data_IF_986831641915
#
_entry.id   IF_986831641915
#
_cell.length_a   1.000
_cell.length_b   1.000
_cell.length_c   1.000
_cell.angle_alpha   90.00
_cell.angle_beta   90.00
_cell.angle_gamma   90.00
#
_symmetry.space_group_name_H-M   'P 1'
#
loop_
_entity.id
_entity.type
_entity.pdbx_description
1 polymer ?
#
# COMPACT_ATOMS: atom_id res chain seq x y z
N UNK A 1 -51.56 29.72 17.85
CA UNK A 1 -50.41 29.05 17.11
C UNK A 1 -48.91 29.55 17.12
N UNK A 2 -48.50 28.80 17.71
CA UNK A 2 -46.89 29.38 18.17
C UNK A 2 -46.12 28.70 17.28
N UNK A 3 -45.63 29.47 16.05
CA UNK A 3 -44.76 29.00 15.06
C UNK A 3 -42.93 29.32 15.43
N UNK A 4 -43.06 27.71 16.56
CA UNK A 4 -41.66 27.21 16.73
C UNK A 4 -40.36 27.11 15.22
N UNK A 5 -39.77 28.27 15.43
CA UNK A 5 -38.84 28.60 14.62
C UNK A 5 -38.04 27.70 14.72
N UNK A 6 -37.94 26.68 13.69
CA UNK A 6 -36.42 25.83 13.64
C UNK A 6 -35.16 26.43 13.61
N UNK A 7 -34.37 26.13 14.69
CA UNK A 7 -33.13 26.70 14.65
C UNK A 7 -32.23 26.53 13.21
N UNK A 8 -31.46 27.62 12.86
CA UNK A 8 -30.70 27.65 11.34
C UNK A 8 -29.64 26.58 12.22
N UNK A 9 -29.79 25.59 11.49
CA UNK A 9 -28.13 24.50 11.49
C UNK A 9 -26.74 25.13 12.02
N UNK A 10 -26.30 24.77 12.74
CA UNK A 10 -25.21 25.23 13.46
C UNK A 10 -23.69 24.73 11.98
N UNK A 11 -22.63 25.81 11.59
CA UNK A 11 -21.78 25.52 10.88
C UNK A 11 -21.48 24.06 10.75
N UNK A 12 -21.18 23.37 12.12
CA UNK A 12 -20.56 22.18 12.03
C UNK A 12 -22.07 20.92 11.52
N UNK A 13 -22.97 21.66 12.04
CA UNK A 13 -24.26 20.47 11.26
C UNK A 13 -24.54 20.63 9.45
N UNK A 14 -24.58 21.86 9.48
CA UNK A 14 -24.27 22.12 7.83
C UNK A 14 -23.03 21.41 7.09
N UNK A 15 -21.75 21.49 7.61
CA UNK A 15 -20.84 20.83 6.99
C UNK A 15 -20.81 19.22 7.02
N UNK A 16 -21.25 19.02 8.15
CA UNK A 16 -21.84 17.30 8.04
C UNK A 16 -22.78 16.79 7.40
N UNK A 17 -23.69 17.48 7.01
CA UNK A 17 -25.08 17.47 6.29
C UNK A 17 -24.75 16.89 4.52
N UNK A 18 -23.51 17.48 4.14
CA UNK A 18 -22.74 17.55 3.09
C UNK A 18 -21.97 16.24 2.84
N UNK A 19 -21.32 15.54 4.16
CA UNK A 19 -21.12 14.12 4.03
C UNK A 19 -21.70 13.56 3.75
N UNK A 20 -21.01 11.78 3.26
CA UNK A 20 -22.17 10.99 3.46
C UNK A 20 -22.29 10.22 4.77
N UNK A 21 -23.68 9.62 4.72
CA UNK A 21 -24.14 9.07 5.83
C UNK A 21 -23.93 7.58 5.55
N UNK A 22 -23.73 6.76 4.60
CA UNK A 22 -23.01 5.13 4.14
C UNK A 22 -22.21 5.59 3.66
N UNK A 23 -21.42 3.86 2.73
CA UNK A 23 -20.75 3.73 1.95
C UNK A 23 -20.94 3.95 0.42
N UNK A 24 -20.64 5.19 0.33
CA UNK A 24 -20.99 5.75 -1.47
C UNK A 24 -20.24 5.30 -2.15
N UNK A 25 -20.53 5.79 -3.60
CA UNK A 25 -19.23 6.72 -4.30
C UNK A 25 -18.60 7.10 -3.91
N UNK A 26 -18.08 8.15 -3.62
CA UNK A 26 -17.34 9.07 -2.93
C UNK A 26 -16.23 8.19 -2.19
N UNK A 27 -17.00 7.69 -1.15
CA UNK A 27 -15.69 7.11 -0.50
C UNK A 27 -15.24 6.02 -0.83
N UNK A 28 -15.84 4.78 -1.95
CA UNK A 28 -14.71 4.17 -2.54
C UNK A 28 -14.04 4.92 -3.78
N UNK A 29 -14.41 5.80 -3.85
CA UNK A 29 -13.39 6.33 -5.37
C UNK A 29 -11.57 7.26 -4.63
N UNK A 30 -12.37 7.40 -3.23
CA UNK A 30 -11.46 7.92 -2.31
C UNK A 30 -10.13 6.82 -1.68
N UNK A 31 -11.07 5.71 -1.61
CA UNK A 31 -9.97 4.63 -1.10
C UNK A 31 -9.30 3.89 -1.96
N UNK A 32 -9.77 4.27 -3.51
CA UNK A 32 -8.98 3.77 -4.50
C UNK A 32 -7.67 4.29 -4.94
N UNK A 33 -8.39 5.92 -5.01
CA UNK A 33 -7.08 7.04 -4.83
C UNK A 33 -6.14 6.65 -4.37
N UNK A 34 -6.34 6.38 -2.60
CA UNK A 34 -5.27 6.03 -1.94
C UNK A 34 -4.40 5.49 -2.09
N UNK A 35 -5.43 3.61 -2.40
CA UNK A 35 -4.26 2.84 -3.01
C UNK A 35 -3.39 3.09 -4.40
N UNK A 36 -4.21 3.81 -5.66
CA UNK A 36 -3.62 4.08 -6.69
C UNK A 36 -2.08 5.04 -6.73
N UNK A 37 -2.44 6.23 -5.85
CA UNK A 37 -1.36 7.19 -5.38
C UNK A 37 -0.50 6.93 -4.93
N UNK A 38 -0.82 6.16 -4.00
CA UNK A 38 0.24 5.04 -2.87
C UNK A 38 1.21 4.72 -3.43
N UNK A 39 0.57 4.03 -4.69
CA UNK A 39 1.78 2.91 -5.53
C UNK A 39 2.24 3.56 -6.59
N UNK A 40 1.69 4.36 -7.28
CA UNK A 40 2.45 5.67 -8.36
C UNK A 40 3.58 6.47 -7.69
N UNK A 41 3.30 6.67 -6.40
CA UNK A 41 4.39 7.65 -5.23
C UNK A 41 5.40 6.26 -4.72
N UNK A 42 5.38 5.50 -4.81
CA UNK A 42 6.53 3.65 -4.67
C UNK A 42 7.29 4.43 -5.93
N UNK A 43 6.42 4.46 -7.57
CA UNK A 43 7.11 4.41 -8.38
C UNK A 43 7.90 6.02 -8.93
N UNK A 44 7.61 6.68 -8.58
CA UNK A 44 7.98 8.01 -8.07
C UNK A 44 9.24 7.91 -7.64
N UNK A 45 9.05 7.76 -6.41
CA UNK A 45 9.83 7.22 -5.55
C UNK A 45 11.13 6.36 -5.96
N UNK A 46 11.21 5.67 -6.27
CA UNK A 46 11.68 4.53 -7.21
C UNK A 46 12.55 5.12 -8.54
N UNK A 47 11.82 6.13 -9.41
CA UNK A 47 13.23 6.54 -10.16
C UNK A 47 13.64 7.43 -9.86
N UNK A 48 13.22 8.42 -8.40
CA UNK A 48 14.10 8.82 -7.55
C UNK A 48 15.40 8.56 -7.58
N UNK A 49 15.60 7.33 -6.79
CA UNK A 49 16.59 6.81 -6.76
C UNK A 49 17.31 6.34 -7.44
N UNK A 50 16.28 5.64 -8.79
CA UNK A 50 17.19 4.78 -10.30
C UNK A 50 17.96 6.13 -10.77
N UNK A 51 17.50 7.36 -11.00
CA UNK A 51 18.06 8.30 -12.18
C UNK A 51 19.26 9.17 -10.81
N UNK A 52 19.66 9.03 -9.86
CA UNK A 52 20.37 9.30 -8.87
C UNK A 52 20.22 10.65 -8.44
N UNK A 53 18.48 10.56 -8.80
CA UNK A 53 18.08 12.62 -8.00
C UNK A 53 17.55 12.21 -6.74
N UNK A 54 17.80 11.40 -5.86
CA UNK A 54 17.82 11.71 -4.21
C UNK A 54 18.13 12.88 -3.73
N UNK A 55 19.30 13.57 -4.41
CA UNK A 55 19.89 14.81 -3.72
C UNK A 55 19.57 15.73 -4.89
N UNK A 56 18.85 16.08 -5.40
CA UNK A 56 18.41 16.83 -6.66
C UNK A 56 18.07 18.46 -5.87
N UNK A 57 17.16 18.21 -4.98
CA UNK A 57 17.11 19.32 -4.10
C UNK A 57 18.01 18.81 -2.39
N UNK A 58 18.91 19.22 -2.39
CA UNK A 58 20.13 19.11 -1.28
C UNK A 58 19.45 19.54 0.13
N UNK A 59 18.31 20.44 0.41
CA UNK A 59 17.99 20.83 1.56
C UNK A 59 16.42 20.58 1.61
N UNK A 60 15.80 20.75 2.70
CA UNK A 60 14.38 20.55 3.41
C UNK A 60 13.82 21.64 4.50
N UNK A 61 12.83 21.84 4.78
CA UNK A 61 11.90 21.48 3.44
C UNK A 61 11.88 22.44 2.23
N UNK A 62 12.63 23.34 1.94
CA UNK A 62 13.75 24.31 0.54
C UNK A 62 14.15 23.31 -0.40
N UNK A 63 13.99 23.71 -1.21
CA UNK A 63 15.17 22.70 -2.51
C UNK A 63 16.53 23.46 -2.34
N UNK A 64 16.83 24.99 -2.05
CA UNK A 64 17.81 25.28 -1.65
C UNK A 64 17.44 26.50 -0.38
N UNK A 65 18.55 26.97 0.18
CA UNK A 65 18.04 28.15 1.58
C UNK A 65 16.90 29.55 0.62
N UNK A 66 17.70 29.37 0.01
CA UNK A 66 16.77 30.54 -1.29
C UNK A 66 15.41 30.20 -1.57
N UNK A 67 15.53 29.21 -2.00
CA UNK A 67 14.46 28.54 -2.88
C UNK A 67 13.16 27.36 -2.29
N UNK A 68 11.83 27.35 -2.22
CA UNK A 68 10.89 26.29 -2.57
C UNK A 68 11.14 24.93 -3.18
N UNK A 69 11.25 25.65 -4.60
CA UNK A 69 11.13 25.21 -5.87
C UNK A 69 12.64 24.58 -6.14
N UNK A 70 12.40 23.38 -7.63
CA UNK A 70 13.59 23.50 -8.02
C UNK A 70 13.90 24.69 -9.25
N UNK A 71 14.98 24.72 -9.21
CA UNK A 71 15.99 25.98 -9.64
C UNK A 71 16.59 25.08 -11.33
N UNK A 72 16.84 26.30 -12.49
CA UNK A 72 17.44 25.93 -13.40
C UNK A 72 18.54 25.51 -13.54
N UNK A 73 19.43 25.38 -12.52
CA UNK A 73 21.12 24.87 -12.03
C UNK A 73 21.06 23.35 -11.54
N UNK A 74 19.82 22.69 -11.01
CA UNK A 74 19.52 22.15 -10.23
C UNK A 74 18.85 21.01 -12.11
N UNK A 75 18.75 21.01 -12.65
CA UNK A 75 18.96 20.63 -14.54
C UNK A 75 17.81 19.85 -13.87
N UNK A 76 17.78 18.47 -14.15
CA UNK A 76 16.95 17.38 -14.49
C UNK A 76 16.40 16.45 -13.14
N UNK A 77 17.84 16.44 -12.41
CA UNK A 77 17.48 15.51 -11.04
C UNK A 77 16.93 16.62 -9.91
N UNK A 78 16.72 17.90 -10.10
CA UNK A 78 15.77 18.72 -9.25
C UNK A 78 14.54 18.67 -9.73
N UNK A 79 14.19 19.01 -10.85
CA UNK A 79 12.56 18.33 -11.45
C UNK A 79 12.00 17.07 -10.77
N UNK A 80 12.86 16.28 -11.05
CA UNK A 80 12.63 14.78 -10.52
C UNK A 80 12.17 14.78 -9.46
N UNK A 81 13.40 14.58 -8.23
CA UNK A 81 13.33 15.61 -6.98
C UNK A 81 11.94 16.04 -6.27
N UNK A 82 12.04 16.92 -7.18
CA UNK A 82 10.52 18.15 -6.19
C UNK A 82 9.18 17.63 -6.90
N UNK A 83 9.66 17.22 -8.34
CA UNK A 83 8.06 16.36 -8.85
C UNK A 83 7.59 15.18 -7.35
N UNK A 84 8.23 14.33 -7.20
CA UNK A 84 8.31 13.67 -6.25
C UNK A 84 7.90 14.22 -5.24
N UNK A 85 7.96 15.00 -4.52
CA UNK A 85 8.03 15.77 -2.97
C UNK A 85 6.01 16.46 -3.33
N UNK A 86 6.20 17.03 -4.68
CA UNK A 86 4.79 17.59 -4.89
C UNK A 86 3.97 16.72 -4.97
N UNK A 87 4.08 15.21 -5.39
CA UNK A 87 2.78 14.27 -5.17
C UNK A 87 2.57 14.21 -3.61
N UNK A 88 3.37 14.46 -3.06
CA UNK A 88 2.73 14.42 -1.47
C UNK A 88 1.59 15.53 -1.29
N UNK A 89 1.41 16.19 -2.26
CA UNK A 89 0.16 16.98 -1.64
C UNK A 89 -1.06 16.75 -2.33
N UNK A 90 -0.57 16.11 -3.66
CA UNK A 90 -1.99 15.19 -4.16
C UNK A 90 -2.15 14.11 -2.83
N UNK A 91 -1.19 13.43 -1.93
CA UNK A 91 -1.67 12.05 -1.26
C UNK A 91 -2.44 12.52 -0.58
N UNK A 92 -2.29 14.04 0.25
CA UNK A 92 -2.98 14.81 0.87
C UNK A 92 -4.08 15.28 1.02
N UNK A 93 -4.36 16.05 -0.26
CA UNK A 93 -5.66 15.92 -0.77
C UNK A 93 -6.41 14.71 -0.80
N UNK A 94 -5.86 13.69 -1.20
CA UNK A 94 -6.75 12.36 -1.25
C UNK A 94 -7.16 11.54 0.14
N UNK A 95 -5.92 11.90 0.76
CA UNK A 95 -6.25 11.40 2.44
C UNK A 95 -7.28 12.66 3.45
N UNK A 96 -7.21 13.37 2.65
CA UNK A 96 -8.23 14.67 3.98
C UNK A 96 -9.69 14.19 3.37
N UNK A 97 -9.86 13.76 1.81
CA UNK A 97 -10.68 13.48 1.10
C UNK A 97 -11.35 12.13 1.70
N UNK A 98 -10.37 10.68 1.93
CA UNK A 98 -10.92 9.96 2.26
C UNK A 98 -10.90 10.23 3.61
N UNK A 99 -10.38 10.73 4.71
CA UNK A 99 -10.89 10.97 5.90
C UNK A 99 -11.91 11.57 6.29
N UNK A 100 -12.35 12.74 5.71
CA UNK A 100 -13.45 13.47 5.73
C UNK A 100 -15.11 12.82 4.85
N UNK A 101 -14.96 12.08 4.26
CA UNK A 101 -15.97 10.62 3.24
C UNK A 101 -16.44 9.95 4.45
N UNK A 102 -15.76 9.26 5.50
CA UNK A 102 -16.00 8.62 6.56
C UNK A 102 -16.27 9.38 7.70
N UNK A 103 -16.07 10.78 8.23
CA UNK A 103 -16.23 11.19 9.41
C UNK A 103 -17.67 11.06 10.05
N UNK A 104 -18.77 10.93 9.60
CA UNK A 104 -19.49 10.66 9.27
C UNK A 104 -20.27 9.32 10.31
N UNK A 105 -19.08 8.25 9.53
CA UNK A 105 -19.58 7.35 9.73
C UNK A 105 -18.42 6.59 10.84
N UNK A 106 -17.94 7.42 11.80
CA UNK A 106 -16.94 7.30 12.33
C UNK A 106 -17.20 6.34 13.54
N UNK A 107 -18.38 6.48 14.17
CA UNK A 107 -18.50 6.09 14.97
C UNK A 107 -19.84 4.37 14.38
N UNK A 108 -20.18 4.00 13.34
CA UNK A 108 -20.51 2.67 12.70
C UNK A 108 -19.66 1.98 12.52
N UNK A 109 -18.33 2.38 12.07
CA UNK A 109 -17.24 1.99 10.90
C UNK A 109 -16.35 2.68 11.35
N UNK A 110 -15.64 2.22 12.67
CA UNK A 110 -14.25 2.87 13.21
C UNK A 110 -13.19 1.87 12.23
N UNK A 111 -13.52 0.94 11.77
CA UNK A 111 -12.48 0.76 10.63
C UNK A 111 -11.99 1.93 9.78
N UNK A 112 -12.81 1.87 9.04
CA UNK A 112 -12.59 2.69 8.17
C UNK A 112 -12.05 4.28 8.34
N UNK A 113 -12.75 4.82 9.88
CA UNK A 113 -11.90 5.76 10.92
C UNK A 113 -10.36 5.81 10.66
N UNK A 114 -10.09 4.43 11.13
CA UNK A 114 -8.74 4.43 11.70
C UNK A 114 -7.89 4.05 10.99
N UNK A 115 -8.30 3.43 9.47
CA UNK A 115 -7.28 3.15 8.21
C UNK A 115 -7.02 4.43 7.48
N UNK A 116 -8.50 5.39 7.28
CA UNK A 116 -7.93 6.84 6.57
C UNK A 116 -7.34 7.68 7.36
N UNK A 117 -7.59 8.01 9.38
CA UNK A 117 -6.80 8.46 10.24
C UNK A 117 -5.27 7.79 9.44
N UNK A 118 -4.95 6.57 9.88
CA UNK A 118 -3.49 6.12 9.79
C UNK A 118 -3.08 6.76 8.46
N UNK A 119 -3.61 6.33 7.38
CA UNK A 119 -2.82 7.10 6.19
C UNK A 119 -2.78 8.63 6.17
N UNK A 120 -3.77 9.36 7.03
CA UNK A 120 -3.68 10.97 7.16
C UNK A 120 -2.44 10.82 7.88
N UNK A 121 -2.11 10.61 9.00
CA UNK A 121 -0.77 10.37 9.57
C UNK A 121 0.54 9.78 8.90
N UNK A 122 0.34 9.17 8.43
CA UNK A 122 1.57 7.99 7.94
C UNK A 122 2.28 9.39 6.70
N UNK A 123 1.50 10.63 6.42
CA UNK A 123 1.97 11.47 5.22
C UNK A 123 2.97 12.56 5.95
N UNK A 124 2.44 12.98 6.65
CA UNK A 124 3.79 14.01 7.64
C UNK A 124 4.81 13.28 7.84
N UNK A 125 4.43 11.97 8.55
CA UNK A 125 5.75 10.65 9.30
C UNK A 125 6.45 10.54 7.69
N UNK A 126 6.13 10.50 6.63
CA UNK A 126 7.14 10.07 5.70
C UNK A 126 7.59 11.16 5.24
N UNK A 127 7.07 12.46 5.34
CA UNK A 127 7.59 14.07 4.60
C UNK A 127 8.42 14.23 5.41
N UNK A 128 8.41 13.93 7.30
CA UNK A 128 9.43 14.32 7.93
C UNK A 128 10.77 13.55 8.09
N UNK A 129 10.56 11.90 7.40
CA UNK A 129 11.28 10.74 7.63
C UNK A 129 12.52 11.16 6.58
N UNK A 130 11.35 11.43 4.85
CA UNK A 130 12.01 11.82 3.93
C UNK A 130 13.29 13.57 3.70
N UNK A 131 12.55 14.16 4.14
CA UNK A 131 13.72 14.93 4.97
C UNK A 131 15.16 14.72 5.78
N UNK A 132 14.73 13.40 6.71
CA UNK A 132 15.93 13.15 7.28
C UNK A 132 16.87 12.53 6.55
N UNK A 133 16.18 12.04 5.29
CA UNK A 133 17.00 10.97 4.27
C UNK A 133 17.83 11.97 3.71
N UNK A 134 17.55 13.20 3.29
CA UNK A 134 18.00 14.17 2.73
C UNK A 134 19.07 14.70 3.62
N UNK A 135 18.85 15.09 5.04
CA UNK A 135 19.54 15.77 5.60
C UNK A 135 20.84 14.64 5.95
N UNK A 136 20.53 13.42 5.87
CA UNK A 136 21.51 12.55 6.51
C UNK A 136 22.67 12.16 4.77
N UNK A 137 22.22 12.82 3.92
CA UNK A 137 22.66 11.92 2.66
C UNK A 137 22.26 10.84 2.06
N UNK A 138 21.59 10.44 1.87
CA UNK A 138 20.69 9.31 1.31
C UNK A 138 21.44 7.97 2.32
N UNK A 139 21.12 8.16 3.80
CA UNK A 139 21.60 7.09 4.43
C UNK A 139 20.63 5.74 4.17
N UNK A 140 21.24 4.81 3.62
CA UNK A 140 20.38 3.65 3.11
C UNK A 140 19.43 2.98 4.10
N UNK A 141 19.61 3.03 5.43
CA UNK A 141 18.89 2.52 5.86
C UNK A 141 17.48 3.52 6.05
N UNK A 142 17.96 4.58 6.61
CA UNK A 142 16.70 5.79 6.35
C UNK A 142 15.59 5.89 5.36
N UNK A 143 16.35 5.72 4.02
CA UNK A 143 15.91 5.27 2.45
C UNK A 143 15.13 3.94 2.67
N UNK A 144 15.65 2.97 2.83
CA UNK A 144 14.84 1.47 3.08
C UNK A 144 13.41 2.23 4.42
N UNK A 145 14.13 2.76 5.64
CA UNK A 145 12.85 2.79 6.22
C UNK A 145 11.67 3.34 5.95
N UNK A 146 12.11 4.55 4.74
CA UNK A 146 11.00 5.49 4.10
C UNK A 146 10.75 4.49 3.39
N UNK A 147 10.76 3.56 2.78
CA UNK A 147 10.44 2.68 1.65
C UNK A 147 9.36 1.51 2.59
N UNK A 148 9.73 1.13 3.17
CA UNK A 148 8.79 0.01 4.27
C UNK A 148 7.63 0.64 4.49
N UNK A 149 7.67 1.89 5.04
CA UNK A 149 6.38 2.99 5.89
C UNK A 149 5.43 2.65 4.24
N UNK A 150 5.96 2.91 3.13
CA UNK A 150 5.37 3.20 1.81
C UNK A 150 4.38 1.96 1.44
N UNK A 151 5.68 0.65 1.54
CA UNK A 151 4.77 -0.90 1.42
C UNK A 151 3.51 -1.16 2.38
N UNK A 152 3.91 -0.63 3.96
CA UNK A 152 2.78 -0.71 5.43
C UNK A 152 1.33 0.18 4.72
N UNK A 153 1.39 0.84 4.05
CA UNK A 153 0.54 2.10 3.65
C UNK A 153 0.11 1.28 2.12
N UNK A 154 0.25 0.63 1.90
CA UNK A 154 -0.17 -0.20 0.53
C UNK A 154 -0.89 -1.10 1.28
N UNK A 155 -0.65 -1.78 2.09
CA UNK A 155 -1.35 -3.03 3.17
C UNK A 155 -2.51 -2.01 3.56
N UNK A 156 -2.58 -0.71 4.16
CA UNK A 156 -3.47 -0.05 5.13
C UNK A 156 -4.64 0.53 3.79
N UNK A 157 -3.98 0.84 2.79
CA UNK A 157 -5.06 1.12 1.80
C UNK A 157 -5.95 0.28 1.01
N UNK A 158 -5.20 -0.63 0.89
CA UNK A 158 -5.91 -1.92 0.59
C UNK A 158 -6.98 -2.48 1.51
N UNK A 159 -6.23 -2.47 2.73
CA UNK A 159 -7.59 -2.89 3.52
C UNK A 159 -8.64 -1.45 3.35
N UNK A 160 -8.43 -0.47 3.23
CA UNK A 160 -9.85 0.14 3.22
C UNK A 160 -10.03 -0.01 1.86
N UNK A 161 -9.87 0.14 0.48
CA UNK A 161 -10.59 -0.61 -0.41
C UNK A 161 -11.43 -1.85 -0.10
N UNK A 162 -10.47 -3.25 0.78
CA UNK A 162 -11.16 -3.91 0.65
C UNK A 162 -12.52 -3.93 1.94
N UNK A 163 -12.64 -3.13 2.96
CA UNK A 163 -13.98 -2.95 3.78
C UNK A 163 -15.07 -2.22 3.21
N UNK A 164 -14.50 -1.25 2.00
CA UNK A 164 -15.51 -0.32 1.93
C UNK A 164 -16.79 -1.07 0.49
N UNK A 165 -15.95 -2.41 0.47
CA UNK A 165 -16.42 -3.50 -0.61
C UNK A 165 -17.45 -4.43 0.64
N UNK A 166 -16.15 -5.13 1.55
CA UNK A 166 -17.16 -6.27 2.00
C UNK A 166 -17.67 -6.04 3.50
N UNK A 167 -17.30 -4.56 3.76
CA UNK A 167 -17.89 -4.06 5.35
C UNK A 167 -16.82 -4.31 6.53
N UNK A 168 -17.47 -4.39 7.44
CA UNK A 168 -16.78 -4.97 8.72
C UNK A 168 -15.88 -6.09 8.99
N UNK A 169 -15.12 -6.41 9.53
CA UNK A 169 -14.52 -7.67 10.36
C UNK A 169 -15.49 -8.96 10.45
N UNK A 170 -15.40 -9.77 9.99
CA UNK A 170 -16.59 -10.64 10.48
C UNK A 170 -15.45 -11.60 11.27
N UNK A 171 -16.65 -12.92 12.04
CA UNK A 171 -15.96 -13.86 12.48
C UNK A 171 -14.74 -14.72 11.71
N UNK A 172 -13.62 -15.12 12.03
CA UNK A 172 -13.07 -16.39 11.36
C UNK A 172 -13.47 -17.82 11.28
N UNK A 173 -14.07 -17.15 9.79
CA UNK A 173 -14.51 -18.68 8.85
C UNK A 173 -13.73 -19.07 8.45
N UNK A 174 -12.68 -19.48 8.04
CA UNK A 174 -11.78 -20.40 7.55
C UNK A 174 -11.30 -21.40 8.36
N UNK A 175 -10.92 -22.95 7.79
CA UNK A 175 -10.13 -23.38 8.79
C UNK A 175 -8.80 -23.08 9.19
N UNK A 176 -8.70 -23.24 10.60
CA UNK A 176 -7.19 -22.74 11.46
C UNK A 176 -5.98 -23.48 10.18
N UNK A 177 -5.59 -24.79 9.51
CA UNK A 177 -4.43 -24.66 8.84
C UNK A 177 -4.43 -23.72 7.70
N UNK A 178 -5.25 -23.22 7.17
CA UNK A 178 -5.33 -22.43 6.03
C UNK A 178 -4.92 -21.13 6.39
N UNK A 179 -6.05 -20.41 7.46
CA UNK A 179 -5.74 -19.16 7.91
C UNK A 179 -4.15 -18.95 8.71
N UNK A 180 -3.33 -20.14 8.94
CA UNK A 180 -2.18 -19.88 9.88
C UNK A 180 -1.15 -19.67 8.64
N UNK A 181 -1.49 -20.96 7.34
CA UNK A 181 -0.84 -21.10 6.43
C UNK A 181 -0.34 -19.50 5.50
N UNK A 182 -1.88 -18.78 5.38
CA UNK A 182 -2.15 -17.51 4.94
C UNK A 182 -1.53 -16.28 5.81
N UNK A 183 -1.47 -16.64 7.01
CA UNK A 183 -0.40 -15.58 7.82
C UNK A 183 1.16 -15.62 7.74
N UNK A 184 1.28 -17.07 7.79
CA UNK A 184 2.66 -17.21 7.12
C UNK A 184 3.18 -16.79 5.73
N UNK A 185 2.49 -16.92 4.48
CA UNK A 185 2.56 -16.53 3.86
C UNK A 185 2.93 -15.11 3.68
N UNK A 186 1.74 -14.33 4.54
CA UNK A 186 1.59 -13.06 4.47
C UNK A 186 2.78 -12.00 5.49
N UNK A 187 3.43 -12.57 6.11
CA UNK A 187 4.86 -12.99 6.80
C UNK A 187 6.28 -12.74 6.08
N UNK A 188 6.12 -13.83 5.35
CA UNK A 188 7.19 -14.08 4.41
C UNK A 188 6.75 -12.86 3.08
N UNK A 189 6.07 -12.64 2.29
CA UNK A 189 5.60 -11.52 1.61
C UNK A 189 6.88 -10.13 2.53
N UNK A 190 6.62 -10.04 3.51
CA UNK A 190 6.76 -8.69 4.51
C UNK A 190 8.33 -8.63 4.87
N UNK A 191 8.64 -10.05 5.00
CA UNK A 191 9.76 -10.29 5.13
C UNK A 191 10.88 -10.51 4.26
N UNK A 192 10.50 -10.82 3.17
CA UNK A 192 11.20 -10.78 1.29
C UNK A 192 11.53 -9.36 1.09
N UNK A 193 9.99 -8.42 1.57
CA UNK A 193 10.29 -6.98 1.31
C UNK A 193 11.27 -5.98 1.97
N UNK A 194 11.80 -6.91 3.28
CA UNK A 194 12.40 -6.30 3.85
C UNK A 194 14.08 -6.67 3.52
N UNK A 195 14.34 -7.75 3.16
CA UNK A 195 15.58 -7.99 2.58
C UNK A 195 15.27 -7.44 1.04
N UNK A 196 14.25 -7.46 0.89
CA UNK A 196 14.80 -6.88 -0.96
C UNK A 196 15.33 -4.86 -0.37
N UNK A 197 14.58 -4.47 -0.19
CA UNK A 197 14.85 -3.34 0.68
C UNK A 197 16.70 -3.84 1.26
N UNK A 198 17.14 -4.22 2.07
CA UNK A 198 18.43 -4.20 2.18
C UNK A 198 19.82 -4.42 1.20
N UNK A 199 18.45 -5.74 0.37
CA UNK A 199 19.31 -5.84 -1.30
C UNK A 199 20.11 -4.72 -1.92
N UNK A 200 18.73 -3.68 -1.64
CA UNK A 200 18.21 -3.08 -2.32
C UNK A 200 19.26 -1.70 -2.35
N UNK A 201 19.50 -1.64 -0.69
CA UNK A 201 20.80 -0.80 -0.23
C UNK A 201 22.22 -1.19 -0.21
N UNK A 202 22.59 -2.45 -0.65
CA UNK A 202 23.99 -3.12 -1.03
C UNK A 202 24.00 -2.83 -2.34
N UNK A 203 23.36 -2.71 -3.47
CA UNK A 203 23.47 -2.41 -4.92
C UNK A 203 23.76 -1.43 -5.31
N UNK A 204 24.04 -1.08 -6.74
CA UNK A 204 24.48 -0.25 -7.06
C UNK A 204 23.50 1.01 -6.84
N UNK A 205 22.76 0.98 -6.99
CA UNK A 205 21.58 2.45 -7.49
C UNK A 205 21.65 2.94 -5.95
N UNK A 206 22.09 4.11 -5.56
CA UNK A 206 22.13 4.88 -4.20
C UNK A 206 21.06 5.92 -4.23
N UNK A 207 20.72 6.48 -5.12
CA UNK A 207 19.80 7.57 -5.10
C UNK A 207 20.44 8.85 -5.47
N UNK A 208 22.12 9.09 -5.24
CA UNK A 208 23.18 9.75 -5.64
C UNK A 208 24.50 8.73 -6.15
N UNK A 209 25.01 9.25 -6.82
CA UNK A 209 26.70 8.89 -7.32
C UNK A 209 27.79 8.80 -6.34
N UNK A 210 27.35 9.41 -5.10
CA UNK A 210 28.36 9.55 -4.41
C UNK A 210 28.11 9.13 -2.62
N UNK A 211 26.99 8.47 -3.13
CA UNK A 211 26.21 8.06 -1.66
C UNK A 211 26.89 6.30 -1.53
N UNK A 212 27.64 6.60 0.36
CA UNK A 212 28.25 5.38 0.82
C UNK A 212 27.03 4.20 0.93
N UNK A 213 27.29 2.96 0.72
CA UNK A 213 26.41 1.62 0.40
C UNK A 213 26.37 1.24 2.05
N UNK A 214 25.47 0.39 2.48
CA UNK A 214 25.47 -0.40 3.60
C UNK A 214 26.30 -1.18 4.05
N UNK A 215 26.98 -1.47 3.52
CA UNK A 215 28.34 -2.28 3.62
C UNK A 215 28.06 -3.45 3.78
N UNK A 216 27.03 -4.70 3.47
CA UNK A 216 26.51 -5.84 2.85
C UNK A 216 27.26 -6.22 1.34
N UNK A 217 27.58 -7.47 1.42
CA UNK A 217 28.02 -7.82 0.28
C UNK A 217 26.40 -8.36 -0.50
N UNK A 218 26.56 -7.78 -1.80
CA UNK A 218 25.46 -7.74 -2.73
C UNK A 218 25.16 -8.93 -3.40
N UNK A 219 26.05 -9.98 -3.19
CA UNK A 219 25.84 -10.74 -3.94
C UNK A 219 25.54 -11.96 -2.49
N UNK A 220 25.80 -11.84 -1.80
CA UNK A 220 25.06 -12.79 -0.74
C UNK A 220 23.40 -12.55 -0.19
N UNK A 221 23.44 -10.95 -0.33
CA UNK A 221 22.17 -10.21 -0.04
C UNK A 221 21.24 -10.35 -0.99
N UNK A 222 21.15 -10.83 -2.27
CA UNK A 222 20.36 -11.28 -3.40
C UNK A 222 19.93 -12.84 -3.25
N UNK A 223 20.78 -13.64 -2.81
CA UNK A 223 20.57 -15.27 -2.71
C UNK A 223 19.78 -14.59 -0.90
N UNK A 224 20.05 -14.45 0.02
CA UNK A 224 19.23 -14.12 1.27
C UNK A 224 17.70 -13.67 1.24
N UNK A 225 17.75 -12.51 0.27
CA UNK A 225 16.39 -12.04 -0.13
C UNK A 225 15.85 -12.77 -0.91
N UNK A 226 16.09 -14.35 -1.77
CA UNK A 226 15.47 -14.99 -2.52
C UNK A 226 14.55 -15.83 -2.02
N UNK A 227 15.03 -16.33 -0.41
CA UNK A 227 14.36 -17.30 0.26
C UNK A 227 13.25 -17.48 0.94
N UNK A 228 12.63 -15.88 1.50
CA UNK A 228 11.75 -15.52 1.52
C UNK A 228 10.81 -15.47 0.45
N UNK A 229 11.46 -15.32 -0.63
CA UNK A 229 10.53 -15.26 -1.71
C UNK A 229 9.72 -16.37 -2.21
N UNK A 230 10.95 -17.73 -2.19
CA UNK A 230 10.59 -18.99 -2.49
C UNK A 230 9.35 -19.60 -1.46
N UNK A 231 9.50 -19.20 -0.63
CA UNK A 231 9.06 -19.29 0.69
C UNK A 231 7.56 -19.36 0.42
N UNK A 232 7.57 -17.80 0.23
CA UNK A 232 6.20 -16.93 0.27
C UNK A 232 5.55 -17.66 -0.86
N UNK A 233 6.22 -17.65 -1.97
CA UNK A 233 5.47 -18.95 -3.21
C UNK A 233 4.79 -19.89 -3.23
N UNK A 234 5.66 -20.55 -2.51
CA UNK A 234 5.76 -22.26 -2.04
C UNK A 234 4.19 -22.31 -1.18
N UNK A 235 4.54 -21.23 -0.48
CA UNK A 235 2.79 -21.01 0.77
C UNK A 235 1.96 -20.77 0.22
N UNK A 236 1.96 -20.01 -1.18
CA UNK A 236 0.82 -19.42 -1.88
C UNK A 236 -0.05 -20.54 -2.81
N UNK A 237 0.63 -21.69 -3.47
CA UNK A 237 0.77 -22.78 -3.88
C UNK A 237 -0.07 -23.36 -3.14
N UNK A 238 0.55 -23.51 -1.51
CA UNK A 238 -0.39 -24.55 -0.64
C UNK A 238 -1.34 -23.92 -0.19
N UNK A 239 -1.85 -23.11 0.07
CA UNK A 239 -3.31 -22.31 0.08
C UNK A 239 -4.31 -22.64 -1.22
N UNK A 240 -3.92 -22.41 -2.43
CA UNK A 240 -4.08 -22.50 -3.78
C UNK A 240 -4.72 -24.18 -3.56
N UNK A 241 -4.03 -24.90 -3.45
CA UNK A 241 -4.20 -26.28 -3.28
C UNK A 241 -5.31 -26.37 -1.66
N UNK A 242 -5.39 -26.21 -0.95
CA UNK A 242 -5.96 -26.41 0.21
C UNK A 242 -7.46 -25.65 -0.06
N UNK A 243 -7.36 -24.32 -0.26
CA UNK A 243 -8.56 -23.78 -0.94
C UNK A 243 -9.29 -24.56 -2.25
N UNK A 244 -8.52 -24.84 -3.16
CA UNK A 244 -9.78 -25.86 -3.80
C UNK A 244 -10.03 -26.89 -3.31
N UNK A 245 -9.45 -27.57 -2.27
CA UNK A 245 -9.73 -28.71 -1.69
C UNK A 245 -11.27 -28.40 -0.80
N UNK A 246 -11.30 -27.42 0.09
CA UNK A 246 -12.03 -26.74 0.88
C UNK A 246 -13.06 -26.08 0.35
N UNK A 247 -13.08 -25.88 -1.19
CA UNK A 247 -13.79 -25.23 -2.06
C UNK A 247 -14.21 -23.68 -1.86
N UNK A 248 -13.23 -23.18 -1.07
CA UNK A 248 -12.66 -21.92 -0.94
C UNK A 248 -12.45 -20.92 -1.89
N UNK A 249 -12.97 -19.74 -2.38
CA UNK A 249 -13.37 -18.70 -3.44
C UNK A 249 -11.66 -18.64 -3.85
N UNK A 250 -10.98 -18.78 -4.67
CA UNK A 250 -9.46 -19.17 -5.19
C UNK A 250 -8.77 -18.24 -5.92
N UNK A 251 -9.63 -17.14 -6.14
CA UNK A 251 -9.33 -16.09 -7.67
C UNK A 251 -8.71 -15.59 -7.15
N UNK A 252 -8.54 -14.51 -5.76
CA UNK A 252 -7.91 -13.88 -5.48
C UNK A 252 -5.80 -14.35 -5.13
N UNK A 253 -6.08 -15.77 -4.57
CA UNK A 253 -4.81 -16.46 -4.39
C UNK A 253 -4.29 -16.77 -5.72
N UNK A 254 -5.06 -17.20 -7.10
CA UNK A 254 -4.36 -17.24 -8.70
C UNK A 254 -3.75 -15.71 -9.04
N UNK A 255 -4.21 -14.57 -8.32
CA UNK A 255 -3.57 -13.46 -9.20
C UNK A 255 -2.58 -13.29 -7.95
N UNK A 256 -2.40 -13.60 -6.59
CA UNK A 256 -1.22 -13.39 -5.83
C UNK A 256 -0.12 -14.24 -6.56
N UNK A 257 -0.94 -15.90 -7.39
CA UNK A 257 0.53 -16.13 -7.78
C UNK A 257 1.16 -15.73 -9.30
N UNK A 258 0.01 -15.09 -9.92
CA UNK A 258 0.73 -14.67 -11.10
C UNK A 258 1.46 -13.46 -10.58
N UNK A 259 1.12 -12.53 -9.36
CA UNK A 259 1.90 -11.55 -9.28
C UNK A 259 3.68 -11.81 -8.70
N UNK A 260 3.43 -12.74 -8.23
CA UNK A 260 4.62 -13.65 -7.81
C UNK A 260 5.24 -14.44 -8.88
N UNK A 261 4.74 -14.53 -9.07
CA UNK A 261 5.58 -15.31 -10.32
C UNK A 261 6.47 -14.23 -11.25
N UNK A 262 5.67 -13.29 -11.25
CA UNK A 262 6.05 -12.11 -12.43
C UNK A 262 6.98 -11.61 -11.75
N UNK A 263 6.78 -11.13 -10.17
CA UNK A 263 8.17 -10.62 -9.39
C UNK A 263 9.31 -11.94 -9.27
N UNK A 264 9.38 -13.11 -9.17
CA UNK A 264 10.63 -14.59 -9.17
C UNK A 264 10.94 -14.15 -10.70
N UNK A 265 10.02 -13.89 -11.58
CA UNK A 265 10.99 -13.91 -13.34
C UNK A 265 11.74 -12.77 -13.43
N UNK A 266 11.19 -11.41 -12.84
CA UNK A 266 11.59 -9.80 -12.74
C UNK A 266 12.56 -9.95 -12.02
N UNK A 267 12.65 -10.50 -10.96
CA UNK A 267 14.04 -10.60 -9.55
C UNK A 267 15.00 -11.41 -10.37
N UNK A 268 15.05 -12.47 -10.84
CA UNK A 268 15.94 -12.92 -11.27
C UNK A 268 16.68 -13.14 -12.74
N UNK A 269 15.76 -11.85 -13.42
CA UNK A 269 16.16 -11.43 -14.98
C UNK A 269 17.06 -9.71 -14.78
N UNK A 270 16.18 -8.94 -13.27
CA UNK A 270 17.38 -7.94 -13.13
C UNK A 270 18.36 -8.31 -12.31
N UNK A 271 18.72 -9.26 -12.08
CA UNK A 271 19.96 -9.83 -11.01
C UNK A 271 21.19 -10.34 -12.18
N UNK A 272 20.44 -10.75 -13.01
CA UNK A 272 21.50 -11.72 -14.04
C UNK A 272 21.78 -10.68 -15.05
N UNK A 273 21.21 -9.47 -15.28
CA UNK A 273 21.40 -8.67 -16.23
C UNK A 273 22.19 -7.24 -15.69
N UNK A 274 22.63 -7.10 -14.77
CA UNK A 274 23.52 -6.03 -14.15
C UNK A 274 22.54 -5.17 -13.80
N UNK A 275 21.19 -5.27 -13.25
CA UNK A 275 20.30 -4.34 -12.49
C UNK A 275 20.10 -3.15 -13.40
N UNK A 276 19.77 -3.85 -14.50
CA UNK A 276 18.60 -2.25 -15.37
C UNK A 276 17.70 -1.74 -14.57
N UNK A 277 17.74 -0.34 -14.46
CA UNK A 277 17.17 0.85 -13.51
C UNK A 277 15.52 0.42 -14.02
N UNK A 278 15.19 0.35 -15.61
CA UNK A 278 13.68 0.16 -15.62
C UNK A 278 13.32 -1.07 -14.62
N UNK A 279 13.69 -2.50 -14.74
CA UNK A 279 13.60 -3.39 -13.97
C UNK A 279 13.51 -3.55 -12.66
N UNK A 280 14.28 -2.66 -11.81
CA UNK A 280 14.49 -2.43 -10.67
C UNK A 280 13.24 -1.45 -9.93
N UNK A 281 13.12 -0.68 -10.98
CA UNK A 281 11.85 0.00 -10.75
C UNK A 281 10.68 -0.86 -10.91
N UNK A 282 10.06 -1.66 -12.06
CA UNK A 282 9.06 -2.38 -12.30
C UNK A 282 9.32 -3.62 -10.97
N UNK A 283 10.30 -4.13 -10.02
CA UNK A 283 10.45 -4.58 -9.27
C UNK A 283 9.36 -4.04 -8.24
N UNK A 284 10.31 -3.22 -7.90
CA UNK A 284 9.52 -2.38 -6.39
C UNK A 284 8.25 -1.93 -6.57
N UNK A 285 7.45 -1.49 -7.63
CA UNK A 285 6.36 -1.38 -7.90
C UNK A 285 5.31 -2.76 -8.07
N UNK A 286 5.85 -3.49 -8.83
CA UNK A 286 4.84 -4.63 -8.20
C UNK A 286 5.45 -5.31 -6.96
N UNK A 287 6.43 -4.84 -6.15
CA UNK A 287 6.23 -5.64 -4.49
C UNK A 287 5.33 -4.90 -3.80
N UNK A 288 4.70 -3.55 -4.58
CA UNK A 288 3.61 -3.14 -3.69
C UNK A 288 2.05 -3.68 -4.16
N UNK A 289 2.22 -4.09 -5.21
CA UNK A 289 1.17 -5.04 -6.02
C UNK A 289 0.97 -6.57 -5.26
N UNK A 290 2.32 -7.26 -4.93
CA UNK A 290 2.08 -8.41 -4.42
C UNK A 290 2.36 -8.13 -2.66
N UNK A 291 2.14 -6.83 -1.79
CA UNK A 291 1.44 -6.56 -0.85
C UNK A 291 0.23 -6.46 -0.76
N UNK A 292 -0.39 -5.27 -1.76
CA UNK A 292 -1.67 -5.80 -1.96
C UNK A 292 -2.86 -7.12 -2.23
N UNK A 293 -2.22 -7.98 -3.00
CA UNK A 293 -3.07 -9.25 -3.24
C UNK A 293 -2.89 -10.01 -1.83
N UNK A 294 -1.22 -10.21 -1.32
CA UNK A 294 -1.26 -10.31 -0.02
C UNK A 294 -1.90 -10.05 1.17
N UNK A 295 -2.27 -8.78 1.20
CA UNK A 295 -2.95 -8.26 2.16
C UNK A 295 -4.72 -8.74 1.96
N UNK A 296 -5.16 -8.23 0.30
CA UNK A 296 -6.70 -9.32 0.46
C UNK A 296 -6.57 -10.73 0.79
N UNK A 297 -5.58 -11.42 0.15
CA UNK A 297 -5.94 -12.82 0.56
C UNK A 297 -5.95 -12.77 1.88
N UNK A 298 -5.17 -12.20 2.65
CA UNK A 298 -5.03 -12.93 4.01
C UNK A 298 -6.33 -11.97 5.13
N UNK A 299 -7.19 -11.09 4.10
CA UNK A 299 -8.23 -10.32 4.96
C UNK A 299 -9.86 -11.22 4.38
N UNK A 300 -9.36 -12.21 3.28
CA UNK A 300 -10.58 -13.19 2.95
C UNK A 300 -10.64 -13.96 3.67
N UNK A 301 -9.52 -14.36 4.79
CA UNK A 301 -10.17 -15.48 5.68
C UNK A 301 -10.93 -15.01 6.37
N UNK A 302 -11.44 -13.64 6.74
CA UNK A 302 -12.49 -13.26 7.90
C UNK A 302 -13.62 -13.09 7.02
N UNK A 303 -13.91 -13.11 6.16
CA UNK A 303 -15.38 -12.50 5.58
C UNK A 303 -16.41 -13.53 5.29
N UNK A 304 -17.75 -13.65 5.30
CA UNK A 304 -18.74 -14.49 4.67
C UNK A 304 -18.81 -14.32 3.38
N UNK A 305 -18.43 -15.75 2.98
CA UNK A 305 -18.57 -16.45 1.67
C UNK A 305 -20.53 -16.77 1.75
N UNK A 306 -21.61 -15.84 0.97
CA UNK A 306 -22.65 -15.77 0.92
C UNK A 306 -22.97 -17.49 0.59
N UNK A 307 -23.62 -17.79 1.80
CA UNK A 307 -24.39 -18.83 1.45
C UNK A 307 -25.32 -18.99 0.26
N UNK A 308 -24.91 -20.16 -0.48
CA UNK A 308 -25.57 -20.35 -1.43
C UNK A 308 -27.56 -20.22 -1.08
N UNK A 309 -28.06 -19.35 -1.32
CA UNK A 309 -29.62 -18.83 -0.94
C UNK A 309 -30.26 -20.22 -0.97
N UNK A 310 -30.43 -20.93 0.47
CA UNK A 310 -31.81 -21.86 0.52
C UNK A 310 -33.16 -21.45 0.16
N UNK A 311 -33.22 -21.57 -1.41
CA UNK A 311 -34.22 -21.76 -1.57
C UNK A 311 -35.62 -22.23 -0.89
N UNK A 312 -36.00 -21.29 -0.42
CA UNK A 312 -37.07 -21.68 0.88
C UNK A 312 -38.29 -22.13 0.07
N UNK A 313 -38.10 -23.64 0.24
CA UNK A 313 -39.12 -24.37 -0.46
C UNK A 313 -40.23 -24.11 0.36
N UNK A 314 -41.08 -23.37 -0.07
CA UNK A 314 -42.57 -23.25 0.04
C UNK A 314 -43.26 -24.14 0.21
N UNK A 315 -43.92 -24.52 1.29
CA UNK A 315 -45.30 -25.17 1.67
C UNK A 315 -46.32 -25.10 0.49
N UNK A 316 -46.34 -25.79 -0.22
CA UNK A 316 -48.16 -25.59 -1.33
C UNK A 316 -49.10 -25.95 -0.05
N UNK A 317 -49.64 -24.94 0.58
CA UNK A 317 -50.72 -25.25 1.26
C UNK A 317 -51.81 -26.07 0.30
N UNK A 318 -52.18 -27.07 0.92
CA UNK A 318 -53.92 -27.51 0.41
C UNK A 318 -54.97 -26.69 -0.10
N UNK A 319 -54.97 -26.57 -1.23
CA UNK A 319 -56.51 -26.31 -1.83
C UNK A 319 -57.36 -27.40 -1.74
N UNK A 320 -58.15 -27.71 -1.00
CA UNK A 320 -59.33 -28.14 -1.72
C UNK A 320 -60.18 -28.05 -2.86
#
# INVERSE_FOLDING_TARGET
MTTTSRPTPSLYQRITNWLPQSVNRPVRVFAWLSLIFQTVLIGTGGAVRLTGSGLGCPTWPKCTPESLTSTPEMGIHGIIEFGNRTLTFVLVIIAIGAFLSVWNLRKRRRDLFWLTFAQGMSIPLQAVLGGIVVLTGLNSYLVGAHFVISLVLVGLTTALVYRVYRGAAGPKRSAAPYRILTHIMTFLVALAAVMGILTTGSGPHAGDANVPRNGLDPEFMQHLHSWPGYLMFASTVLILIIGLRLRYPVKPVIWLLVGQIAQIVLGIAQSRLGLPEIMVGTHMVLAGVVIALATRVMLDTRTSIPEPEQVSAEPQAARA
#
